data_IF_180897281754
#
_entry.id   IF_180897281754
#
_cell.length_a   1.000
_cell.length_b   1.000
_cell.length_c   1.000
_cell.angle_alpha   90.00
_cell.angle_beta   90.00
_cell.angle_gamma   90.00
#
_symmetry.space_group_name_H-M   'P 1'
#
loop_
_entity.id
_entity.type
_entity.pdbx_description
1 polymer ?
#
# COMPACT_ATOMS: atom_id res chain seq x y z
N UNK A 1 -25.76 -20.90 -7.25
CA UNK A 1 -25.58 -20.23 -6.14
C UNK A 1 -24.21 -19.71 -5.80
N UNK A 2 -24.25 -17.95 -6.23
CA UNK A 2 -22.89 -17.27 -6.13
C UNK A 2 -22.40 -16.41 -4.55
N UNK A 3 -22.92 -16.85 -3.78
CA UNK A 3 -22.38 -15.93 -3.02
C UNK A 3 -21.43 -17.24 -1.97
N UNK A 4 -20.12 -16.58 -1.84
CA UNK A 4 -18.93 -17.02 -0.76
C UNK A 4 -18.50 -16.15 0.48
N UNK A 5 -18.32 -16.83 1.39
CA UNK A 5 -17.32 -15.34 2.49
C UNK A 5 -16.03 -15.56 2.42
N UNK A 6 -15.24 -14.64 1.95
CA UNK A 6 -14.02 -14.85 1.86
C UNK A 6 -13.77 -14.12 3.26
N UNK A 7 -12.15 -14.23 3.41
CA UNK A 7 -11.57 -13.28 4.92
C UNK A 7 -10.00 -13.59 4.49
N UNK A 8 -9.42 -12.70 5.29
CA UNK A 8 -7.67 -12.88 5.17
C UNK A 8 -7.31 -13.86 5.86
N UNK A 9 -6.49 -15.03 5.29
CA UNK A 9 -6.02 -15.77 6.05
C UNK A 9 -4.86 -15.15 7.01
N UNK A 10 -5.25 -15.76 8.60
CA UNK A 10 -4.53 -14.95 9.84
C UNK A 10 -5.77 -14.10 10.20
N UNK A 11 -6.82 -13.88 9.72
CA UNK A 11 -7.89 -13.15 10.20
C UNK A 11 -9.06 -13.91 10.80
N UNK A 12 -10.06 -14.02 11.62
CA UNK A 12 -11.27 -14.63 12.01
C UNK A 12 -12.30 -14.36 11.02
N UNK A 13 -12.84 -15.57 10.30
CA UNK A 13 -13.89 -15.33 9.44
C UNK A 13 -14.90 -14.90 9.84
N UNK A 14 -15.41 -14.02 10.79
CA UNK A 14 -16.23 -13.54 11.31
C UNK A 14 -15.42 -11.93 10.74
N UNK A 15 -14.79 -11.49 10.38
CA UNK A 15 -14.17 -10.18 9.54
C UNK A 15 -14.24 -10.10 8.24
N UNK A 16 -14.41 -11.17 7.46
CA UNK A 16 -14.80 -11.89 5.85
C UNK A 16 -16.05 -11.05 5.67
N UNK A 17 -15.89 -10.51 4.38
CA UNK A 17 -16.92 -10.47 3.23
C UNK A 17 -17.24 -11.10 2.00
N UNK A 18 -18.69 -11.19 2.28
CA UNK A 18 -20.05 -11.61 1.29
C UNK A 18 -19.45 -11.23 0.18
N UNK A 19 -18.79 -12.22 -1.19
CA UNK A 19 -19.30 -11.98 -2.56
C UNK A 19 -19.94 -12.67 -3.39
N UNK A 20 -20.76 -12.01 -4.32
CA UNK A 20 -21.38 -12.97 -5.43
C UNK A 20 -20.59 -13.25 -6.66
N UNK A 21 -19.57 -14.19 -6.32
CA UNK A 21 -18.63 -14.83 -7.99
C UNK A 21 -19.80 -15.19 -8.82
N UNK A 22 -20.82 -15.46 -8.53
CA UNK A 22 -21.70 -16.09 -10.23
C UNK A 22 -21.62 -15.18 -11.19
N UNK A 23 -21.37 -14.33 -11.60
CA UNK A 23 -21.36 -13.27 -12.93
C UNK A 23 -19.49 -13.44 -13.08
N UNK A 24 -18.71 -14.03 -12.35
CA UNK A 24 -17.37 -14.34 -12.19
C UNK A 24 -17.19 -15.10 -13.73
N UNK A 25 -16.21 -14.50 -14.81
CA UNK A 25 -15.77 -15.12 -16.15
C UNK A 25 -14.58 -16.22 -15.81
N UNK A 26 -13.94 -15.81 -15.27
CA UNK A 26 -12.13 -16.22 -15.11
C UNK A 26 -11.65 -16.16 -13.24
N UNK A 27 -10.34 -16.45 -13.03
CA UNK A 27 -10.14 -16.37 -11.95
C UNK A 27 -9.21 -14.60 -12.10
N UNK A 28 -8.59 -14.60 -12.74
CA UNK A 28 -8.33 -13.04 -13.02
C UNK A 28 -8.92 -11.53 -12.16
N UNK A 29 -10.29 -12.13 -13.20
CA UNK A 29 -11.58 -11.18 -12.33
C UNK A 29 -11.93 -11.47 -11.33
N UNK A 30 -11.93 -12.51 -10.64
CA UNK A 30 -11.95 -12.85 -8.88
C UNK A 30 -11.14 -12.21 -8.50
N UNK A 31 -10.19 -12.06 -8.53
CA UNK A 31 -8.31 -11.76 -7.92
C UNK A 31 -8.77 -10.08 -8.26
N UNK A 32 -8.89 -9.67 -9.26
CA UNK A 32 -9.22 -8.23 -9.22
C UNK A 32 -10.16 -7.41 -8.25
N UNK A 33 -11.52 -7.92 -8.76
CA UNK A 33 -12.82 -8.26 -7.44
C UNK A 33 -12.14 -8.08 -6.13
N UNK A 34 -11.97 -9.52 -5.63
CA UNK A 34 -11.33 -9.40 -4.20
C UNK A 34 -10.17 -8.23 -3.62
N UNK A 35 -9.26 -7.97 -4.67
CA UNK A 35 -8.30 -7.28 -4.68
C UNK A 35 -8.82 -5.59 -4.03
N UNK A 36 -9.72 -5.31 -5.00
CA UNK A 36 -10.43 -3.79 -4.76
C UNK A 36 -11.58 -4.09 -3.70
N UNK A 37 -12.18 -5.12 -3.27
CA UNK A 37 -13.06 -5.46 -2.26
C UNK A 37 -12.27 -5.21 -0.74
N UNK A 38 -10.92 -5.85 -0.80
CA UNK A 38 -10.26 -6.15 0.76
C UNK A 38 -8.94 -4.91 0.13
N UNK A 39 -8.79 -4.27 -0.49
CA UNK A 39 -8.13 -3.13 -0.78
C UNK A 39 -5.85 -3.71 -0.81
N UNK A 40 -6.35 -4.82 -1.50
CA UNK A 40 -4.87 -5.69 -2.21
C UNK A 40 -3.86 -4.82 -3.11
N UNK A 41 -3.25 -4.51 -3.13
CA UNK A 41 -2.46 -3.42 -4.12
C UNK A 41 -2.04 -4.42 -5.49
N UNK A 42 -1.66 -5.07 -5.28
CA UNK A 42 -1.47 -6.53 -6.75
C UNK A 42 -2.10 -7.75 -6.60
N UNK A 43 -3.43 -7.46 -7.33
CA UNK A 43 -4.05 -8.40 -7.54
C UNK A 43 -3.77 -10.25 -7.92
N UNK A 44 -2.58 -9.96 -8.90
CA UNK A 44 -2.04 -11.64 -9.16
C UNK A 44 -1.68 -12.05 -8.16
N UNK A 45 -0.65 -11.43 -6.73
CA UNK A 45 -0.86 -12.34 -6.08
C UNK A 45 -1.28 -12.79 -4.62
N UNK A 46 -3.01 -12.53 -4.91
CA UNK A 46 -4.03 -12.96 -4.34
C UNK A 46 -4.00 -14.23 -4.66
N UNK A 47 -4.06 -15.63 -3.55
CA UNK A 47 -4.20 -16.93 -3.24
C UNK A 47 -5.65 -17.81 -2.77
N UNK A 48 -5.94 -18.23 -3.33
CA UNK A 48 -7.06 -18.84 -2.02
C UNK A 48 -7.08 -19.70 -1.33
N UNK A 49 -7.53 -19.77 -0.45
CA UNK A 49 -7.40 -21.86 0.33
C UNK A 49 -8.86 -21.95 1.25
N UNK A 50 -9.12 -22.92 0.80
CA UNK A 50 -9.98 -23.66 1.63
C UNK A 50 -9.64 -25.01 2.56
N UNK A 51 -10.19 -25.11 3.99
CA UNK A 51 -9.62 -26.20 4.48
C UNK A 51 -7.91 -26.24 4.86
N UNK A 52 -7.64 -25.14 4.54
CA UNK A 52 -5.57 -25.75 4.29
C UNK A 52 -5.23 -26.19 3.10
N UNK A 53 -6.21 -26.36 2.26
CA UNK A 53 -5.95 -26.52 1.09
C UNK A 53 -5.65 -25.54 -0.21
N UNK A 54 -4.66 -25.22 -0.82
CA UNK A 54 -5.11 -24.12 -2.31
C UNK A 54 -5.60 -24.31 -3.04
N UNK A 55 -6.63 -23.63 -3.89
CA UNK A 55 -7.77 -23.47 -4.88
C UNK A 55 -7.63 -22.90 -5.90
N UNK A 56 -7.00 -23.64 -6.59
CA UNK A 56 -6.42 -23.02 -8.39
C UNK A 56 -7.62 -22.35 -9.01
N UNK A 57 -8.72 -23.26 -8.73
CA UNK A 57 -9.96 -23.59 -9.97
C UNK A 57 -11.16 -22.66 -9.36
N UNK A 58 -11.71 -21.73 -10.55
CA UNK A 58 -12.78 -21.10 -10.41
C UNK A 58 -13.84 -21.56 -10.03
N UNK A 59 -14.13 -22.75 -10.81
CA UNK A 59 -14.93 -23.77 -10.84
C UNK A 59 -14.97 -24.95 -9.39
N UNK A 60 -13.92 -25.03 -8.79
CA UNK A 60 -13.70 -25.47 -7.67
C UNK A 60 -14.40 -24.31 -6.40
N UNK A 61 -13.72 -23.15 -6.65
CA UNK A 61 -14.36 -22.22 -5.82
C UNK A 61 -16.27 -21.83 -5.53
N UNK A 62 -16.52 -21.37 -6.84
CA UNK A 62 -17.95 -21.32 -7.24
C UNK A 62 -18.85 -22.74 -6.12
N UNK A 63 -18.35 -24.11 -6.14
CA UNK A 63 -18.52 -25.37 -5.45
C UNK A 63 -18.40 -25.52 -3.79
N UNK A 64 -17.81 -24.20 -3.28
CA UNK A 64 -17.42 -24.35 -1.59
C UNK A 64 -18.10 -23.73 -0.83
N UNK A 65 -18.66 -24.39 0.00
CA UNK A 65 -19.83 -24.29 0.93
C UNK A 65 -19.00 -23.39 2.47
N UNK A 66 -17.40 -23.62 2.48
CA UNK A 66 -17.05 -22.96 3.45
C UNK A 66 -16.20 -21.89 3.43
N UNK A 67 -15.99 -21.03 4.42
CA UNK A 67 -15.41 -19.72 4.31
C UNK A 67 -13.88 -19.98 3.63
N UNK A 68 -13.72 -19.04 2.56
CA UNK A 68 -12.06 -18.90 1.34
C UNK A 68 -11.47 -17.92 2.36
N UNK A 69 -10.30 -18.57 2.35
CA UNK A 69 -8.94 -17.85 3.29
C UNK A 69 -8.70 -17.34 1.89
N UNK A 70 -8.01 -15.76 2.08
CA UNK A 70 -7.33 -15.21 1.20
C UNK A 70 -5.71 -14.60 1.60
N UNK A 71 -4.96 -15.19 0.56
CA UNK A 71 -3.45 -15.33 0.54
C UNK A 71 -2.79 -14.21 0.12
N UNK A 72 -2.22 -13.30 0.57
CA UNK A 72 -1.22 -12.42 -0.65
C UNK A 72 0.25 -12.72 -0.35
N UNK A 73 0.77 -12.89 -1.60
CA UNK A 73 2.16 -13.54 -2.10
C UNK A 73 2.58 -14.69 -1.71
N UNK A 74 1.04 -15.53 -1.42
CA UNK A 74 1.84 -16.74 -0.47
C UNK A 74 1.34 -17.03 0.93
N UNK A 75 1.33 -15.85 1.78
CA UNK A 75 1.59 -15.87 2.80
C UNK A 75 0.04 -15.22 3.59
N UNK A 76 -0.39 -15.48 4.98
CA UNK A 76 -0.97 -15.09 6.12
C UNK A 76 -1.04 -13.27 5.67
N UNK A 77 -1.84 -12.69 6.27
CA UNK A 77 -1.89 -11.53 6.16
C UNK A 77 -1.40 -11.20 7.69
N UNK A 78 -0.66 -10.07 8.21
CA UNK A 78 -0.20 -10.29 9.32
C UNK A 78 0.55 -8.67 9.75
N UNK A 79 0.26 -8.29 11.31
CA UNK A 79 0.60 -7.37 11.60
C UNK A 79 2.35 -6.47 10.84
N UNK A 80 2.37 -5.58 10.56
CA UNK A 80 3.78 -5.11 10.32
C UNK A 80 4.54 -5.33 11.82
N UNK A 81 5.64 -5.89 11.85
CA UNK A 81 6.35 -5.74 13.05
C UNK A 81 7.24 -4.16 13.43
N UNK A 82 7.02 -4.35 14.94
CA UNK A 82 7.59 -3.02 15.09
C UNK A 82 7.91 -3.16 16.78
N UNK A 83 9.13 -2.07 17.36
CA UNK A 83 8.97 -2.34 18.74
C UNK A 83 7.91 -2.03 18.95
N UNK A 84 7.85 -2.29 20.83
CA UNK A 84 6.91 -2.26 21.47
C UNK A 84 6.83 -0.64 21.49
N UNK A 85 5.85 0.01 21.88
CA UNK A 85 5.89 1.55 22.46
C UNK A 85 5.65 1.63 23.63
N UNK A 86 5.69 2.33 24.25
CA UNK A 86 5.00 2.71 25.69
C UNK A 86 3.80 3.51 25.41
N UNK A 87 2.97 3.75 26.49
CA UNK A 87 1.90 4.71 26.37
C UNK A 87 2.01 5.90 26.39
N UNK A 88 1.17 6.76 25.11
CA UNK A 88 0.98 8.15 25.23
C UNK A 88 2.49 8.16 23.55
N UNK A 89 3.11 7.71 24.56
CA UNK A 89 4.46 8.41 22.89
C UNK A 89 5.03 7.46 21.97
N UNK A 90 4.55 6.35 22.27
CA UNK A 90 4.58 5.02 20.90
C UNK A 90 6.15 4.86 21.21
N UNK A 91 6.94 4.11 20.46
CA UNK A 91 8.21 3.78 20.40
C UNK A 91 9.15 4.88 20.00
N UNK A 92 9.07 6.58 19.91
CA UNK A 92 9.63 7.46 19.82
C UNK A 92 11.02 7.45 20.66
N UNK A 93 11.01 6.71 21.92
CA UNK A 93 12.41 6.38 22.47
C UNK A 93 13.58 5.20 21.84
N UNK A 94 12.66 4.40 21.04
CA UNK A 94 13.53 3.40 20.23
C UNK A 94 14.21 4.24 18.91
N UNK A 95 14.60 5.15 18.84
CA UNK A 95 15.09 5.70 17.42
C UNK A 95 16.52 5.49 17.48
N UNK A 96 16.50 5.78 15.41
CA UNK A 96 18.02 5.21 15.00
C UNK A 96 18.37 4.01 14.90
N UNK A 97 18.11 3.14 15.82
CA UNK A 97 18.36 1.78 16.06
C UNK A 97 18.38 0.67 14.50
N UNK A 98 16.88 1.09 13.81
CA UNK A 98 16.33 0.16 13.19
C UNK A 98 16.18 0.57 11.57
N UNK A 99 16.28 2.03 11.38
CA UNK A 99 15.69 2.81 10.19
C UNK A 99 16.83 2.20 8.89
N UNK A 100 17.57 1.47 8.97
CA UNK A 100 17.92 1.26 7.57
C UNK A 100 18.03 -0.41 7.20
N UNK A 101 17.32 -1.19 8.39
CA UNK A 101 17.21 -3.06 8.01
C UNK A 101 16.15 -3.35 8.00
N UNK A 102 14.49 -3.26 8.21
CA UNK A 102 13.70 -3.46 8.38
C UNK A 102 11.88 -3.07 8.28
N UNK A 103 11.46 -3.81 7.26
CA UNK A 103 10.43 -3.14 7.22
C UNK A 103 9.58 -3.12 8.62
N UNK A 104 8.94 -2.12 9.06
CA UNK A 104 8.62 -1.88 10.18
C UNK A 104 7.42 -0.55 10.70
N UNK A 105 6.63 -1.09 11.56
CA UNK A 105 5.81 -0.06 12.36
C UNK A 105 6.09 0.82 12.86
N UNK A 106 6.43 2.24 12.91
CA UNK A 106 6.54 3.18 13.87
C UNK A 106 5.61 3.94 14.56
N UNK A 107 5.44 4.15 15.86
CA UNK A 107 4.49 5.46 16.01
C UNK A 107 4.78 5.87 16.99
N UNK A 108 5.21 7.37 16.77
CA UNK A 108 5.42 8.65 17.84
C UNK A 108 4.37 9.19 17.99
N UNK A 109 4.10 10.20 19.22
CA UNK A 109 3.57 10.85 19.89
C UNK A 109 2.22 11.06 19.20
N UNK A 110 1.24 9.63 18.94
CA UNK A 110 -0.18 9.89 18.27
C UNK A 110 -0.17 9.30 16.56
N UNK A 111 1.43 9.51 15.82
CA UNK A 111 1.30 9.28 14.65
C UNK A 111 1.95 8.17 14.22
N UNK A 112 1.58 7.00 13.53
CA UNK A 112 2.01 5.68 13.09
C UNK A 112 2.43 6.14 11.54
N UNK A 113 3.86 5.79 11.48
CA UNK A 113 4.25 5.42 9.87
C UNK A 113 4.80 4.27 10.03
N UNK A 114 4.80 3.57 8.42
CA UNK A 114 5.22 2.87 8.10
C UNK A 114 6.73 2.90 7.27
N UNK A 115 7.43 1.69 7.67
CA UNK A 115 9.08 2.05 6.90
C UNK A 115 8.97 1.00 6.04
N UNK A 116 9.45 0.91 5.27
CA UNK A 116 9.77 -0.26 4.46
C UNK A 116 11.24 -0.13 3.61
N UNK A 117 11.94 -1.41 3.57
CA UNK A 117 13.32 -1.12 3.09
C UNK A 117 13.59 -2.27 1.84
N UNK A 118 11.69 -2.63 1.68
CA UNK A 118 11.74 -3.86 0.41
C UNK A 118 11.76 -2.76 -0.66
N UNK A 119 12.40 -3.55 -1.88
CA UNK A 119 12.12 -1.92 -3.37
C UNK A 119 10.88 -2.74 -3.84
N UNK A 120 10.31 -3.65 -4.01
CA UNK A 120 8.65 -4.17 -4.42
C UNK A 120 7.70 -3.00 -3.45
N UNK A 121 7.94 -3.07 -2.50
CA UNK A 121 7.16 -2.14 -1.71
C UNK A 121 7.11 -0.73 -1.70
N UNK A 122 8.88 -0.44 -1.60
CA UNK A 122 8.81 0.80 -2.16
C UNK A 122 8.44 1.28 -3.39
N UNK A 123 8.47 0.43 -4.13
CA UNK A 123 8.00 0.55 -5.55
C UNK A 123 6.25 1.08 -5.80
N UNK A 124 5.47 -0.26 -5.24
CA UNK A 124 4.37 0.48 -4.61
C UNK A 124 4.04 1.40 -4.36
N UNK A 125 4.65 2.22 -3.16
CA UNK A 125 4.15 3.30 -2.30
C UNK A 125 4.47 4.59 -2.89
N UNK A 126 5.66 4.11 -4.07
CA UNK A 126 6.10 5.53 -4.39
C UNK A 126 5.63 5.50 -5.93
N UNK A 127 4.66 4.53 -6.59
CA UNK A 127 4.31 4.88 -8.04
C UNK A 127 3.15 5.40 -8.45
N UNK A 128 2.24 6.65 -7.21
CA UNK A 128 1.43 7.23 -7.10
C UNK A 128 -0.22 6.34 -7.55
N UNK A 129 -0.59 5.76 -6.67
CA UNK A 129 -1.78 5.08 -7.27
C UNK A 129 -3.15 5.07 -5.97
N UNK A 130 -3.98 5.09 -6.57
CA UNK A 130 -5.17 5.22 -5.57
C UNK A 130 -5.53 4.91 -4.06
N UNK A 131 -4.24 3.97 -3.93
CA UNK A 131 -3.85 3.35 -2.70
C UNK A 131 -2.57 4.48 -1.97
N UNK A 132 -1.97 4.79 -2.85
CA UNK A 132 -0.48 5.98 -2.41
C UNK A 132 -0.20 6.90 -3.22
N UNK A 133 -0.77 8.74 -2.39
CA UNK A 133 -0.58 9.66 -3.10
C UNK A 133 0.40 10.48 -2.21
N UNK A 134 1.05 11.30 -2.56
CA UNK A 134 2.00 12.26 -2.30
C UNK A 134 0.97 13.61 -1.08
N UNK A 135 0.18 13.22 -0.24
CA UNK A 135 -0.35 14.37 0.58
C UNK A 135 0.35 14.59 1.94
N UNK A 136 0.55 15.99 2.72
CA UNK A 136 0.80 16.47 3.60
C UNK A 136 -0.25 16.65 4.13
N UNK A 137 -0.58 15.38 5.41
CA UNK A 137 -1.76 15.44 6.30
C UNK A 137 -1.28 15.95 7.84
N UNK A 138 -2.02 16.68 8.33
CA UNK A 138 -1.70 17.23 9.68
C UNK A 138 -0.63 16.74 10.86
N UNK A 139 -0.71 15.54 10.71
CA UNK A 139 0.04 15.23 11.89
C UNK A 139 1.64 14.22 10.90
N UNK A 140 1.64 15.29 9.63
CA UNK A 140 3.22 15.02 9.01
C UNK A 140 4.06 16.21 9.53
N UNK A 141 5.43 15.72 9.49
CA UNK A 141 6.58 16.66 10.00
C UNK A 141 6.43 18.16 9.26
N UNK A 142 6.33 18.17 8.02
CA UNK A 142 6.50 18.96 6.92
C UNK A 142 5.07 19.72 7.02
N UNK A 143 3.86 19.29 7.82
CA UNK A 143 2.83 19.94 7.63
C UNK A 143 2.75 21.37 8.22
N UNK A 144 3.12 21.76 8.96
CA UNK A 144 3.73 23.53 9.30
C UNK A 144 4.31 24.13 8.36
N UNK A 145 4.69 23.82 7.40
CA UNK A 145 5.43 24.57 6.37
C UNK A 145 5.12 24.28 4.92
N UNK A 146 3.53 23.20 5.06
CA UNK A 146 3.19 23.41 3.89
C UNK A 146 3.20 24.74 2.87
N UNK A 147 2.99 24.69 1.74
CA UNK A 147 2.39 25.51 0.86
C UNK A 147 2.15 25.69 -0.68
N UNK A 148 1.27 26.03 -1.21
CA UNK A 148 0.86 25.86 -2.35
C UNK A 148 1.84 26.62 -3.31
N UNK A 149 2.37 27.84 -2.64
CA UNK A 149 3.51 28.03 -3.86
C UNK A 149 4.56 27.64 -3.77
N UNK A 150 4.84 26.84 -2.81
CA UNK A 150 6.63 26.09 -2.90
C UNK A 150 7.13 25.21 -3.94
N UNK A 151 5.54 25.00 -5.01
CA UNK A 151 6.17 23.73 -5.74
C UNK A 151 5.83 22.26 -5.51
N UNK A 152 6.54 21.95 -6.36
CA UNK A 152 6.72 20.24 -6.04
C UNK A 152 7.37 19.90 -4.53
N UNK A 153 7.61 20.86 -4.05
CA UNK A 153 7.98 19.89 -2.77
C UNK A 153 7.54 19.40 -1.17
N UNK A 154 7.21 21.48 -0.97
CA UNK A 154 5.82 21.21 0.15
C UNK A 154 4.43 21.62 -0.64
N UNK A 155 4.08 21.16 -1.88
CA UNK A 155 2.70 20.89 -2.15
C UNK A 155 2.10 19.32 -2.23
N UNK A 156 0.66 19.18 -2.03
CA UNK A 156 0.57 17.93 -2.38
C UNK A 156 0.56 17.75 -4.12
N UNK A 157 0.64 16.19 -4.46
CA UNK A 157 0.43 15.75 -5.41
C UNK A 157 -0.70 16.28 -6.39
N UNK A 158 -2.16 16.71 -5.31
CA UNK A 158 -3.59 17.13 -5.74
C UNK A 158 -3.34 18.27 -6.37
N UNK A 159 -2.63 18.99 -5.99
CA UNK A 159 -2.54 20.51 -6.41
C UNK A 159 -2.48 20.72 -7.44
N UNK A 160 -2.97 21.88 -8.23
CA UNK A 160 -2.79 22.54 -9.57
C UNK A 160 -1.98 23.29 -9.95
N UNK A 161 -0.86 23.60 -8.85
CA UNK A 161 0.32 24.19 -8.77
C UNK A 161 1.56 23.26 -8.96
N UNK A 162 1.25 22.12 -8.06
CA UNK A 162 2.05 21.35 -7.98
C UNK A 162 1.85 20.29 -9.72
N UNK A 163 0.89 20.58 -10.20
CA UNK A 163 0.67 19.50 -12.02
C UNK A 163 1.30 20.55 -12.71
N UNK A 164 1.34 21.85 -13.02
CA UNK A 164 1.91 22.93 -13.61
C UNK A 164 3.66 22.87 -13.86
N UNK A 165 4.10 22.89 -12.05
CA UNK A 165 5.35 22.82 -12.04
C UNK A 165 6.02 21.53 -12.23
N UNK A 166 5.20 20.22 -12.01
CA UNK A 166 5.77 18.93 -12.49
C UNK A 166 6.02 19.34 -13.66
N UNK A 167 4.78 19.69 -14.59
CA UNK A 167 4.54 19.50 -15.87
C UNK A 167 6.18 20.56 -16.79
N UNK A 168 6.73 21.43 -16.57
CA UNK A 168 7.48 22.52 -16.96
C UNK A 168 9.30 22.06 -16.55
N UNK A 169 9.08 21.57 -14.84
CA UNK A 169 10.14 20.78 -14.42
C UNK A 169 11.27 20.31 -15.05
N UNK A 170 11.00 18.54 -15.58
CA UNK A 170 11.56 17.44 -16.07
C UNK A 170 12.47 18.43 -17.20
N UNK A 171 11.94 19.15 -17.91
CA UNK A 171 13.12 19.53 -19.26
C UNK A 171 14.17 20.23 -18.62
N UNK A 172 13.77 20.95 -17.63
CA UNK A 172 15.18 21.90 -16.83
C UNK A 172 15.92 20.78 -15.60
N UNK A 173 15.60 19.92 -15.59
CA UNK A 173 16.64 18.59 -15.31
C UNK A 173 16.82 17.79 -15.97
N UNK A 174 16.70 17.72 -17.43
CA UNK A 174 16.96 16.95 -18.16
C UNK A 174 18.45 16.81 -18.93
N UNK A 175 18.88 15.44 -19.35
CA UNK A 175 20.28 15.44 -19.70
C UNK A 175 20.35 16.54 -20.79
N UNK A 176 20.11 17.62 -21.45
CA UNK A 176 20.41 18.74 -21.98
C UNK A 176 20.83 19.73 -21.70
N UNK A 177 19.99 20.03 -20.51
CA UNK A 177 20.01 21.63 -19.37
C UNK A 177 21.21 21.19 -18.45
N UNK A 178 21.08 19.72 -18.19
CA UNK A 178 22.57 19.11 -17.08
C UNK A 178 24.01 19.91 -18.04
N UNK A 179 23.81 19.47 -19.39
CA UNK A 179 25.27 19.72 -20.04
C UNK A 179 25.32 21.67 -19.97
N UNK A 180 24.50 22.14 -20.30
CA UNK A 180 24.28 23.47 -19.84
C UNK A 180 24.80 23.91 -18.45
N UNK A 181 24.52 23.27 -17.47
CA UNK A 181 24.94 23.95 -16.19
C UNK A 181 26.49 22.79 -15.45
N UNK A 182 26.77 21.87 -16.44
CA UNK A 182 27.66 21.39 -15.98
C UNK A 182 29.33 22.19 -15.98
N UNK A 183 29.43 23.33 -16.99
CA UNK A 183 30.43 24.43 -17.07
C UNK A 183 30.37 24.65 -15.47
N UNK A 184 29.66 25.15 -14.79
CA UNK A 184 29.41 26.23 -14.31
C UNK A 184 29.22 25.64 -12.52
N UNK A 185 29.19 24.15 -12.81
CA UNK A 185 29.54 23.28 -11.61
C UNK A 185 30.79 22.84 -11.10
#
# INVERSE_FOLDING_TARGET
>A
MGITLFHFAGEDPKSGLELDISHVSDLEVLKQEVANHFGVVVPEEIGFQSRGAEVEELTALQNIYDPVAITVGGHAVRDVPGPEGLPWVGNYFEGDKTMGTRNAEWTDIGSTTYLTNDPVIAQIGLSETEFFSKIIVPNHPLYPIKTPDAGVFLADSTDPSWKIVHKFMPPALGPKAVRHYAPIM
#
